data_IF_598000011284
#
_entry.id   IF_598000011284
#
_cell.length_a   1.000
_cell.length_b   1.000
_cell.length_c   1.000
_cell.angle_alpha   90.00
_cell.angle_beta   90.00
_cell.angle_gamma   90.00
#
_symmetry.space_group_name_H-M   'P 1'
#
loop_
_entity.id
_entity.type
_entity.pdbx_description
1 polymer ?
#
# COMPACT_ATOMS: atom_id res chain seq x y z
N UNK A 1 -18.46 19.11 -14.89
CA UNK A 1 -17.81 19.77 -13.68
C UNK A 1 -16.01 19.76 -13.82
N UNK A 2 -15.52 20.88 -14.36
CA UNK A 2 -13.96 21.35 -13.60
C UNK A 2 -13.90 21.06 -12.59
N UNK A 3 -12.72 20.05 -11.56
CA UNK A 3 -12.74 20.30 -10.13
C UNK A 3 -11.67 21.09 -9.90
N UNK A 4 -11.65 22.30 -9.10
CA UNK A 4 -10.22 22.94 -9.21
C UNK A 4 -9.42 22.14 -8.69
N UNK A 5 -8.29 22.61 -8.96
CA UNK A 5 -7.02 21.73 -8.35
C UNK A 5 -7.10 21.82 -6.99
N UNK A 6 -6.65 20.81 -6.29
CA UNK A 6 -5.99 20.73 -4.83
C UNK A 6 -5.30 21.93 -4.86
N UNK A 7 -6.01 23.04 -3.93
CA UNK A 7 -4.61 23.91 -3.38
C UNK A 7 -3.61 23.60 -2.01
N UNK A 8 -2.40 24.19 -2.11
CA UNK A 8 -1.55 23.40 -1.34
C UNK A 8 -1.78 24.12 0.50
N UNK A 9 -1.43 23.30 1.19
CA UNK A 9 -1.57 23.05 2.20
C UNK A 9 -3.43 22.90 2.92
N UNK A 10 -4.41 22.80 2.07
CA UNK A 10 -5.56 22.27 2.29
C UNK A 10 -5.83 21.03 2.64
N UNK A 11 -5.12 19.56 1.76
CA UNK A 11 -5.28 18.30 2.07
C UNK A 11 -5.51 17.81 3.44
N UNK A 12 -3.89 18.21 4.47
CA UNK A 12 -4.13 17.45 5.63
C UNK A 12 -5.53 18.39 6.41
N UNK A 13 -5.77 19.52 6.59
CA UNK A 13 -6.81 19.91 7.24
C UNK A 13 -8.32 19.16 6.34
N UNK A 14 -8.41 18.61 5.44
CA UNK A 14 -9.56 17.96 4.73
C UNK A 14 -9.36 16.76 5.46
N UNK A 15 -8.75 16.08 5.36
CA UNK A 15 -8.33 14.47 5.92
C UNK A 15 -8.83 14.79 7.63
N UNK A 16 -8.74 15.50 8.03
CA UNK A 16 -8.81 15.45 9.55
C UNK A 16 -10.03 15.61 9.74
N UNK A 17 -10.93 16.50 8.78
CA UNK A 17 -12.28 17.22 8.92
C UNK A 17 -13.36 15.80 8.90
N UNK A 18 -12.71 15.17 7.56
CA UNK A 18 -13.54 13.66 7.30
C UNK A 18 -13.58 12.86 7.82
N UNK A 19 -12.11 12.49 8.61
CA UNK A 19 -12.18 11.56 9.66
C UNK A 19 -13.04 11.44 10.86
N UNK A 20 -12.86 12.64 11.15
CA UNK A 20 -13.70 13.24 12.37
C UNK A 20 -15.36 12.63 12.14
N UNK A 21 -16.09 13.53 10.74
CA UNK A 21 -16.95 13.51 10.22
C UNK A 21 -17.67 11.99 9.46
N UNK A 22 -16.63 11.15 9.16
CA UNK A 22 -16.96 9.37 8.68
C UNK A 22 -16.82 8.76 10.14
N UNK A 23 -16.20 8.95 11.04
CA UNK A 23 -15.75 8.28 12.54
C UNK A 23 -17.74 8.63 13.06
N UNK A 24 -17.85 9.75 13.03
CA UNK A 24 -19.24 10.06 13.46
C UNK A 24 -20.77 9.45 13.19
N UNK A 25 -20.82 9.31 11.26
CA UNK A 25 -21.41 8.99 10.73
C UNK A 25 -21.64 7.44 10.51
N UNK A 26 -20.68 6.70 11.28
CA UNK A 26 -20.37 5.67 11.34
C UNK A 26 -20.10 4.55 9.66
N UNK A 27 -19.10 5.64 8.48
CA UNK A 27 -18.88 5.42 7.38
C UNK A 27 -17.32 4.94 7.63
N UNK A 28 -16.66 5.53 8.23
CA UNK A 28 -15.14 4.99 8.85
C UNK A 28 -15.18 4.15 10.01
N UNK A 29 -14.54 2.88 9.51
CA UNK A 29 -14.32 1.55 10.91
C UNK A 29 -13.33 1.26 11.35
N UNK A 30 -12.41 2.29 12.25
CA UNK A 30 -11.30 1.76 12.72
C UNK A 30 -11.00 0.43 13.40
N UNK A 31 -10.23 -0.43 12.39
CA UNK A 31 -9.78 -1.88 13.28
C UNK A 31 -8.76 -1.65 14.36
N UNK A 32 -8.95 -1.92 15.69
CA UNK A 32 -8.36 -1.83 16.63
C UNK A 32 -7.30 -2.33 16.66
N UNK A 33 -6.03 -2.59 16.84
CA UNK A 33 -5.11 -3.17 16.74
C UNK A 33 -4.66 -3.25 18.50
N UNK A 34 -3.32 -4.23 18.65
CA UNK A 34 -2.29 -4.25 19.57
C UNK A 34 -1.31 -4.13 18.81
N UNK A 35 0.06 -3.35 19.31
CA UNK A 35 2.02 -3.81 18.85
C UNK A 35 2.55 -4.50 19.79
N UNK A 36 3.40 -5.10 18.59
CA UNK A 36 4.56 -5.47 19.15
C UNK A 36 5.78 -5.32 18.36
N UNK A 37 7.07 -4.76 18.98
CA UNK A 37 7.99 -4.89 18.49
C UNK A 37 8.98 -5.55 18.22
N UNK A 38 9.36 -6.58 17.27
CA UNK A 38 10.41 -7.58 17.13
C UNK A 38 11.74 -7.60 16.13
N UNK A 39 12.44 -7.53 16.89
CA UNK A 39 13.43 -7.23 16.15
C UNK A 39 14.07 -8.13 15.41
N UNK A 40 14.34 -8.01 13.97
CA UNK A 40 14.89 -9.13 12.79
C UNK A 40 15.90 -8.72 11.71
N UNK A 41 16.58 -9.22 11.81
CA UNK A 41 18.04 -8.45 10.27
C UNK A 41 18.11 -6.89 10.43
N UNK A 42 17.91 -6.08 11.95
CA UNK A 42 18.73 -5.32 11.93
C UNK A 42 17.57 -4.17 11.64
N UNK A 43 15.93 -5.09 11.40
CA UNK A 43 14.76 -3.90 11.64
C UNK A 43 14.15 -4.17 12.94
N UNK A 44 13.84 -3.03 12.97
CA UNK A 44 12.49 -3.30 14.34
C UNK A 44 10.92 -3.52 13.59
N UNK A 45 10.80 -4.40 13.24
CA UNK A 45 9.64 -4.77 12.72
C UNK A 45 7.97 -4.47 13.66
N UNK A 46 7.32 -3.56 13.28
CA UNK A 46 5.75 -3.26 14.03
C UNK A 46 5.40 -4.44 13.90
N UNK A 47 5.11 -5.20 14.40
CA UNK A 47 3.84 -6.51 14.06
C UNK A 47 2.56 -5.55 14.90
N UNK A 48 1.36 -5.77 14.50
CA UNK A 48 -0.04 -5.09 15.01
C UNK A 48 -0.99 -6.29 14.70
N UNK A 49 -1.43 -6.56 16.29
CA UNK A 49 -2.50 -8.01 15.84
C UNK A 49 -3.64 -7.26 15.98
N UNK A 50 -4.74 -7.70 15.04
CA UNK A 50 -5.89 -7.07 15.22
C UNK A 50 -6.63 -7.80 16.63
N UNK A 51 -6.93 -6.84 17.56
CA UNK A 51 -7.89 -7.24 18.83
C UNK A 51 -9.11 -8.38 19.14
N UNK A 52 -8.78 -8.68 20.24
CA UNK A 52 -10.36 -9.70 20.23
C UNK A 52 -11.29 -8.93 20.21
N UNK A 53 -11.90 -7.57 20.61
CA UNK A 53 -12.56 -7.16 20.80
C UNK A 53 -13.52 -6.56 19.57
N UNK A 54 -12.17 -6.29 18.42
CA UNK A 54 -12.58 -6.28 16.69
C UNK A 54 -13.26 -6.85 15.87
N UNK A 55 -12.46 -8.15 16.33
CA UNK A 55 -12.73 -9.57 15.40
C UNK A 55 -14.53 -10.28 16.48
N UNK A 56 -15.33 -9.63 17.49
CA UNK A 56 -16.27 -10.20 17.74
C UNK A 56 -16.90 -9.49 17.37
N UNK A 57 -16.64 -7.74 17.30
CA UNK A 57 -17.63 -7.23 16.19
C UNK A 57 -17.66 -7.49 14.44
N UNK A 58 -16.92 -8.02 14.09
CA UNK A 58 -16.73 -8.60 12.91
C UNK A 58 -17.76 -9.76 12.72
N UNK A 59 -17.63 -10.94 13.74
CA UNK A 59 -18.31 -11.76 13.81
C UNK A 59 -19.92 -11.71 13.96
N UNK A 60 -19.83 -10.56 14.63
CA UNK A 60 -21.23 -10.18 15.27
C UNK A 60 -21.99 -9.42 13.86
N UNK A 61 -21.13 -8.67 12.99
CA UNK A 61 -21.14 -8.05 11.63
C UNK A 61 -21.50 -9.03 10.67
N UNK A 62 -20.56 -10.37 10.31
CA UNK A 62 -21.43 -11.40 9.39
C UNK A 62 -22.11 -11.01 8.26
N UNK A 63 -22.59 -11.39 7.30
CA UNK A 63 -22.79 -11.17 6.15
C UNK A 63 -24.83 -11.28 7.14
N UNK A 64 -25.72 -10.06 7.14
CA UNK A 64 -27.10 -10.18 7.54
C UNK A 64 -28.00 -10.64 6.23
N UNK A 65 -28.21 -11.86 6.11
CA UNK A 65 -28.19 -12.71 5.33
C UNK A 65 -30.05 -11.62 5.13
N UNK A 66 -29.82 -11.00 3.59
CA UNK A 66 -31.14 -11.11 2.80
C UNK A 66 -31.02 -12.61 2.84
N UNK A 67 -32.63 -12.65 3.35
CA UNK A 67 -33.51 -13.82 2.78
C UNK A 67 -32.93 -14.19 1.70
N UNK A 68 -32.77 -15.49 1.39
CA UNK A 68 -32.54 -16.52 0.22
C UNK A 68 -34.41 -16.89 0.13
N UNK A 69 -34.85 -15.67 -0.96
CA UNK A 69 -35.73 -16.58 -2.31
C UNK A 69 -34.88 -17.72 -3.17
N UNK A 70 -35.53 -18.59 -2.38
CA UNK A 70 -34.85 -19.84 -3.58
C UNK A 70 -34.93 -20.42 -4.84
N UNK A 71 -34.26 -19.31 -6.02
CA UNK A 71 -33.88 -19.14 -7.45
C UNK A 71 -33.02 -19.82 -7.56
N UNK A 72 -32.93 -21.31 -8.31
CA UNK A 72 -31.81 -22.14 -8.84
C UNK A 72 -31.53 -21.39 -9.86
N UNK A 73 -30.19 -20.50 -9.90
CA UNK A 73 -29.63 -19.81 -10.47
C UNK A 73 -28.06 -19.56 -10.31
N UNK A 74 -27.32 -19.66 -10.71
CA UNK A 74 -26.06 -19.82 -10.48
C UNK A 74 -25.57 -18.53 -10.62
N UNK A 75 -25.31 -17.65 -9.46
CA UNK A 75 -24.92 -16.55 -9.49
C UNK A 75 -23.68 -16.18 -9.43
N UNK A 76 -23.02 -15.61 -10.94
CA UNK A 76 -22.15 -14.96 -11.16
C UNK A 76 -22.15 -13.57 -10.52
N UNK A 77 -22.05 -13.28 -9.25
CA UNK A 77 -21.84 -12.02 -8.45
C UNK A 77 -20.27 -11.51 -9.00
N UNK A 78 -20.33 -10.62 -9.84
CA UNK A 78 -18.81 -9.68 -9.99
C UNK A 78 -18.88 -9.32 -8.96
N UNK A 79 -17.69 -9.54 -8.19
CA UNK A 79 -17.36 -8.71 -6.90
C UNK A 79 -17.78 -7.24 -7.15
N UNK A 80 -18.51 -6.54 -5.96
CA UNK A 80 -18.88 -4.84 -6.12
C UNK A 80 -17.46 -4.41 -5.70
N UNK A 81 -17.61 -3.33 -6.47
CA UNK A 81 -16.33 -2.48 -7.15
C UNK A 81 -16.43 -1.61 -5.60
N UNK A 82 -15.80 -1.46 -4.76
CA UNK A 82 -16.11 -0.19 -3.57
C UNK A 82 -16.17 1.33 -4.08
N UNK A 83 -15.14 1.97 -5.51
CA UNK A 83 -15.07 2.73 -5.54
C UNK A 83 -16.03 3.49 -6.83
N UNK A 84 -16.75 2.30 -7.11
CA UNK A 84 -17.81 2.88 -8.24
C UNK A 84 -19.35 2.57 -8.00
N UNK A 85 -19.92 3.48 -6.99
CA UNK A 85 -20.00 4.92 -6.86
C UNK A 85 -19.01 4.77 -5.29
N UNK A 86 -18.25 5.59 -5.27
CA UNK A 86 -17.42 5.84 -3.54
C UNK A 86 -18.73 6.16 -2.84
N UNK A 87 -18.68 5.60 -1.80
CA UNK A 87 -19.10 6.11 -0.32
C UNK A 87 -18.75 8.05 -0.11
N UNK A 88 -19.23 9.20 -0.35
CA UNK A 88 -19.72 10.22 -0.46
C UNK A 88 -18.98 10.88 1.22
N UNK A 89 -19.34 9.55 2.04
CA UNK A 89 -19.09 10.20 3.73
C UNK A 89 -17.63 9.95 3.49
N UNK A 90 -16.42 9.20 2.95
CA UNK A 90 -15.53 8.57 2.25
C UNK A 90 -14.45 9.64 1.81
N UNK A 91 -15.26 10.86 1.02
CA UNK A 91 -14.56 11.56 -0.02
C UNK A 91 -13.97 12.28 1.01
N UNK A 92 -12.41 12.58 0.43
CA UNK A 92 -11.38 14.27 0.87
C UNK A 92 -11.17 14.92 0.04
N UNK A 93 -10.91 14.41 -1.13
CA UNK A 93 -10.48 15.43 -2.01
C UNK A 93 -10.52 15.24 -3.08
N UNK A 94 -10.42 15.73 -4.42
CA UNK A 94 -10.61 15.81 -5.74
C UNK A 94 -9.27 16.09 -6.00
N UNK A 95 -8.14 15.06 -6.64
CA UNK A 95 -6.33 15.40 -6.71
C UNK A 95 -5.82 15.80 -8.33
N UNK A 96 -7.05 15.42 -8.78
CA UNK A 96 -6.31 15.14 -10.55
C UNK A 96 -8.11 15.32 -11.13
N UNK A 97 -8.09 15.28 -12.16
CA UNK A 97 -9.11 14.84 -13.58
C UNK A 97 -9.34 13.66 -13.52
N UNK A 98 -8.17 12.86 -13.17
CA UNK A 98 -7.91 11.33 -13.11
C UNK A 98 -7.58 10.40 -12.26
N UNK A 99 -7.60 11.29 -10.52
CA UNK A 99 -7.67 11.01 -9.31
C UNK A 99 -8.60 11.57 -8.29
N UNK A 100 -8.96 10.58 -7.17
CA UNK A 100 -9.51 11.56 -6.13
C UNK A 100 -8.97 10.53 -4.66
N UNK A 101 -8.61 11.58 -3.51
CA UNK A 101 -8.47 10.73 -2.37
C UNK A 101 -9.78 10.14 -1.46
N UNK A 102 -9.70 9.28 -0.97
CA UNK A 102 -10.95 8.75 -0.10
C UNK A 102 -10.19 8.24 1.41
N UNK A 103 -10.94 7.87 2.42
CA UNK A 103 -10.44 7.50 3.27
C UNK A 103 -10.77 6.13 3.35
N UNK A 104 -9.64 5.27 4.08
CA UNK A 104 -9.98 3.92 3.81
C UNK A 104 -10.83 3.53 4.93
N UNK A 105 -12.20 2.68 4.58
CA UNK A 105 -13.00 2.61 5.16
C UNK A 105 -13.17 1.66 6.85
N UNK A 106 -12.13 0.73 6.24
CA UNK A 106 -11.44 -0.09 7.28
C UNK A 106 -9.70 -0.09 7.95
N UNK A 107 -9.32 1.57 8.09
CA UNK A 107 -8.06 1.43 8.59
C UNK A 107 -7.95 0.79 9.95
N UNK A 108 -6.45 0.58 9.61
CA UNK A 108 -5.57 -0.25 10.71
C UNK A 108 -3.98 1.00 11.31
N UNK A 109 -4.00 1.79 10.15
CA UNK A 109 -3.22 2.89 10.47
C UNK A 109 -4.34 4.44 10.51
N UNK A 110 -4.03 5.72 11.42
CA UNK A 110 -4.84 6.60 11.36
C UNK A 110 -4.48 7.30 10.21
N UNK A 111 -5.73 7.67 9.53
CA UNK A 111 -5.76 9.10 8.16
C UNK A 111 -5.23 7.92 7.25
N UNK A 112 -5.31 6.94 6.45
CA UNK A 112 -5.02 5.79 5.89
C UNK A 112 -5.67 6.35 4.45
N UNK A 113 -5.15 7.09 3.65
CA UNK A 113 -6.05 7.64 2.19
C UNK A 113 -6.17 6.21 1.12
N UNK A 114 -6.35 5.98 0.37
CA UNK A 114 -6.81 5.96 -0.59
C UNK A 114 -6.44 6.17 -1.70
N UNK A 115 -5.92 7.04 -2.67
CA UNK A 115 -5.68 7.39 -3.74
C UNK A 115 -6.23 6.71 -5.51
N UNK A 116 -7.58 6.98 -5.42
CA UNK A 116 -8.55 6.23 -6.79
C UNK A 116 -8.94 7.02 -7.74
N UNK A 117 -8.13 6.19 -9.05
CA UNK A 117 -8.63 6.33 -10.30
C UNK A 117 -9.98 6.70 -10.60
N UNK A 118 -10.51 7.89 -11.64
CA UNK A 118 -12.17 8.91 -11.41
C UNK A 118 -12.61 6.95 -12.31
N UNK A 119 -11.95 6.64 -13.19
CA UNK A 119 -12.47 5.69 -14.04
C UNK A 119 -12.20 4.01 -13.70
N UNK A 120 -12.92 3.23 -13.53
CA UNK A 120 -11.88 2.28 -13.32
C UNK A 120 -11.13 1.72 -14.40
N UNK A 121 -9.86 1.64 -13.76
CA UNK A 121 -8.76 0.66 -14.35
C UNK A 121 -8.40 -0.43 -12.87
N UNK A 122 -7.57 -1.36 -14.34
CA UNK A 122 -6.84 -2.96 -13.24
C UNK A 122 -5.93 -2.70 -12.32
N UNK A 123 -5.83 -2.90 -11.54
CA UNK A 123 -5.22 -2.95 -10.29
C UNK A 123 -3.64 -3.37 -10.54
N UNK A 124 -4.01 -3.97 -11.89
CA UNK A 124 -2.61 -5.10 -12.14
C UNK A 124 -1.80 -4.05 -13.55
N UNK A 125 -2.52 -2.77 -13.82
CA UNK A 125 -1.45 -2.34 -14.78
C UNK A 125 -0.26 -1.11 -14.36
N UNK A 126 0.34 -1.45 -15.22
CA UNK A 126 1.66 -0.47 -14.86
C UNK A 126 1.03 1.22 -14.21
N UNK A 127 2.00 1.57 -13.64
CA UNK A 127 1.69 2.76 -12.90
C UNK A 127 2.51 3.85 -13.87
N UNK A 128 1.44 5.23 -14.51
CA UNK A 128 1.72 5.90 -15.25
C UNK A 128 1.85 7.52 -14.38
N UNK A 129 2.20 8.70 -15.24
CA UNK A 129 2.77 9.95 -15.16
C UNK A 129 1.62 10.35 -13.95
N UNK A 130 0.19 9.77 -13.99
CA UNK A 130 -0.78 10.90 -13.67
C UNK A 130 -0.67 9.85 -11.98
N UNK A 131 -0.59 8.99 -11.90
CA UNK A 131 -0.70 7.73 -10.33
C UNK A 131 0.91 8.57 -9.94
N UNK A 132 1.65 9.24 -10.24
CA UNK A 132 3.03 9.86 -9.49
C UNK A 132 2.22 11.17 -9.33
N UNK A 133 2.09 11.69 -10.08
CA UNK A 133 1.51 13.13 -9.82
C UNK A 133 0.76 13.22 -9.05
N UNK A 134 -0.63 12.25 -8.93
CA UNK A 134 -1.25 12.34 -7.68
C UNK A 134 -1.06 11.72 -6.12
N UNK A 135 0.13 11.07 -6.21
CA UNK A 135 1.30 10.55 -4.94
C UNK A 135 1.84 11.97 -4.34
N UNK A 136 2.49 12.30 -5.77
CA UNK A 136 3.48 13.50 -4.84
C UNK A 136 2.15 14.87 -4.91
N UNK A 137 1.51 14.90 -5.01
CA UNK A 137 0.74 16.08 -4.58
C UNK A 137 0.22 16.05 -2.86
N UNK A 138 -0.05 14.30 -2.44
CA UNK A 138 -0.53 14.37 -1.36
C UNK A 138 0.98 13.84 -0.86
N UNK A 139 2.20 13.43 -1.18
CA UNK A 139 3.18 13.59 -0.41
C UNK A 139 4.07 14.99 -0.03
N UNK A 140 4.00 15.99 -0.78
CA UNK A 140 4.03 17.53 -0.26
C UNK A 140 2.96 17.60 0.42
N UNK A 141 1.83 17.57 0.81
CA UNK A 141 1.04 18.17 2.14
C UNK A 141 1.44 17.38 3.68
N UNK A 142 1.95 16.31 3.63
CA UNK A 142 2.70 15.91 5.08
C UNK A 142 3.37 14.38 5.01
N UNK A 143 4.51 14.60 6.00
CA UNK A 143 4.88 13.30 6.01
C UNK A 143 4.10 12.02 5.98
N UNK A 144 4.30 11.34 4.79
CA UNK A 144 4.00 9.97 4.47
C UNK A 144 4.99 8.68 4.24
N UNK A 145 4.28 7.25 3.81
CA UNK A 145 4.54 6.99 3.07
C UNK A 145 3.64 5.89 1.63
N UNK A 146 3.85 6.57 0.79
CA UNK A 146 2.80 6.11 -0.43
C UNK A 146 3.52 4.70 -0.62
N UNK A 147 2.24 3.82 -1.46
CA UNK A 147 2.40 2.14 -1.55
C UNK A 147 1.34 1.65 -2.52
N UNK A 148 1.98 0.83 -3.04
CA UNK A 148 1.16 0.18 -4.23
C UNK A 148 1.39 -1.01 -3.75
N UNK A 149 0.04 -2.17 -4.33
CA UNK A 149 0.28 -3.59 -4.28
C UNK A 149 -0.12 -4.41 -5.55
N UNK A 150 0.43 -3.98 -6.25
CA UNK A 150 0.43 -4.45 -7.79
C UNK A 150 0.12 -5.82 -8.20
N UNK A 151 -1.29 -6.14 -7.89
CA UNK A 151 -1.98 -7.55 -8.18
C UNK A 151 -2.39 -7.91 -6.85
N UNK A 152 -3.07 -9.05 -6.88
CA UNK A 152 -3.31 -9.94 -5.89
C UNK A 152 -2.55 -10.30 -5.16
N UNK A 153 -1.49 -11.49 -5.72
CA UNK A 153 -0.20 -11.68 -5.06
C UNK A 153 0.64 -10.76 -4.41
N UNK A 154 0.32 -9.42 -4.89
CA UNK A 154 1.11 -8.39 -4.24
C UNK A 154 0.12 -8.29 -2.63
N UNK A 155 -0.58 -8.67 -2.55
CA UNK A 155 -1.79 -8.13 -1.20
C UNK A 155 -2.92 -7.60 -1.48
N UNK A 156 -3.29 -6.86 -3.08
CA UNK A 156 -3.93 -6.00 -3.41
C UNK A 156 -5.47 -6.68 -3.44
N UNK A 157 -6.39 -5.83 -2.64
CA UNK A 157 -7.95 -6.49 -2.05
C UNK A 157 -9.04 -6.20 -3.48
N UNK A 158 -8.77 -4.98 -4.01
CA UNK A 158 -9.57 -4.29 -4.73
C UNK A 158 -8.91 -4.69 -6.17
N UNK A 159 -9.85 -5.13 -7.10
CA UNK A 159 -8.87 -4.94 -8.32
C UNK A 159 -9.50 -3.45 -9.18
N UNK A 160 -10.19 -2.55 -8.69
CA UNK A 160 -9.98 -1.11 -9.00
C UNK A 160 -8.60 -0.44 -8.44
N UNK A 161 -8.27 0.24 -9.57
CA UNK A 161 -6.61 0.64 -9.69
C UNK A 161 -6.66 1.61 -8.37
N UNK A 162 -5.54 1.55 -7.44
CA UNK A 162 -5.68 2.47 -5.58
C UNK A 162 -4.60 2.55 -5.47
N UNK A 163 -3.69 3.49 -5.02
CA UNK A 163 -2.99 3.66 -4.73
C UNK A 163 -3.08 4.34 -3.33
N UNK A 164 -1.91 3.95 -2.35
CA UNK A 164 -2.17 4.29 -0.92
C UNK A 164 -1.15 5.13 -0.16
N UNK A 165 -1.54 5.60 0.90
CA UNK A 165 -0.35 6.21 1.73
C UNK A 165 -1.00 6.70 3.15
N UNK A 166 0.02 6.39 3.96
CA UNK A 166 0.13 6.15 5.13
C UNK A 166 0.75 7.45 5.94
N UNK A 167 0.21 8.33 6.96
CA UNK A 167 1.02 9.25 7.64
C UNK A 167 2.41 8.40 8.29
N UNK A 168 3.14 8.95 8.34
CA UNK A 168 4.41 8.76 9.26
C UNK A 168 4.54 9.50 10.58
N UNK A 169 5.17 9.10 11.82
CA UNK A 169 5.92 8.01 12.31
C UNK A 169 4.89 6.67 12.15
N UNK A 170 4.97 4.86 11.28
CA UNK A 170 4.62 4.31 11.62
C UNK A 170 4.27 3.87 12.69
N UNK A 171 4.91 3.92 14.07
CA UNK A 171 5.47 3.53 15.35
C UNK A 171 5.48 5.36 15.91
N UNK A 172 5.12 4.85 17.43
CA UNK A 172 5.14 5.72 18.22
C UNK A 172 6.84 6.08 18.93
N UNK A 173 7.68 4.68 18.47
CA UNK A 173 9.38 4.80 19.05
C UNK A 173 10.44 4.14 17.83
N UNK A 174 11.24 4.76 17.90
CA UNK A 174 12.08 4.31 16.71
C UNK A 174 12.14 5.10 15.28
N UNK A 175 12.80 4.75 14.49
CA UNK A 175 12.84 5.03 13.03
C UNK A 175 11.15 5.46 12.50
N UNK A 176 10.93 6.56 11.86
CA UNK A 176 9.19 6.51 11.39
C UNK A 176 9.46 5.23 10.47
N UNK A 177 9.98 5.08 10.02
CA UNK A 177 9.46 3.67 9.16
C UNK A 177 10.73 2.96 9.47
N UNK A 178 10.75 1.98 9.93
CA UNK A 178 11.35 0.71 10.53
C UNK A 178 12.45 0.13 9.56
N UNK A 179 12.33 0.02 7.93
CA UNK A 179 13.03 -0.44 7.28
C UNK A 179 14.25 0.40 6.60
N UNK A 180 14.03 1.88 7.49
CA UNK A 180 15.00 3.24 7.03
C UNK A 180 16.45 2.69 7.73
N UNK A 181 16.09 1.86 9.16
CA UNK A 181 17.39 1.15 9.67
C UNK A 181 18.43 0.47 8.76
N UNK A 182 18.34 -0.25 8.15
CA UNK A 182 19.15 -1.08 6.83
C UNK A 182 19.13 -0.44 5.48
N UNK A 183 18.86 0.66 5.34
CA UNK A 183 18.70 1.77 3.73
C UNK A 183 20.08 2.38 4.29
N UNK A 184 20.71 2.91 5.44
CA UNK A 184 22.46 3.78 5.37
C UNK A 184 23.07 2.36 4.56
N UNK A 185 22.91 0.85 4.36
CA UNK A 185 23.82 0.16 4.31
C UNK A 185 23.72 0.13 2.51
N UNK A 186 23.19 0.47 1.73
CA UNK A 186 22.64 0.27 0.43
C UNK A 186 23.79 0.67 -0.38
N UNK A 187 24.42 -0.26 -1.22
CA UNK A 187 24.93 -0.43 -2.21
C UNK A 187 23.98 -0.03 -3.46
N UNK A 188 24.82 1.18 -4.26
CA UNK A 188 24.67 1.61 -5.54
C UNK A 188 25.19 1.60 -6.49
N UNK A 189 24.44 1.03 -7.83
CA UNK A 189 25.01 0.68 -9.02
C UNK A 189 24.27 1.98 -9.76
N UNK A 190 24.74 2.55 -10.33
CA UNK A 190 24.22 3.95 -10.76
C UNK A 190 22.96 4.92 -10.35
N UNK A 191 21.90 4.59 -10.83
CA UNK A 191 20.34 5.29 -10.09
C UNK A 191 20.06 4.18 -9.14
N UNK A 192 20.15 2.78 -9.08
CA UNK A 192 19.57 1.89 -8.72
C UNK A 192 20.73 1.15 -7.65
N UNK A 193 20.09 0.93 -6.75
CA UNK A 193 20.64 -0.05 -5.64
C UNK A 193 19.83 -1.17 -4.58
N UNK A 194 20.69 -1.41 -4.17
CA UNK A 194 20.60 -2.94 -3.00
C UNK A 194 20.40 -2.75 -1.71
N UNK A 195 20.11 -3.41 -0.69
CA UNK A 195 20.07 -3.40 0.83
C UNK A 195 21.06 -4.53 0.70
N UNK A 196 22.19 -4.54 1.13
CA UNK A 196 22.84 -5.83 1.51
C UNK A 196 22.08 -6.25 2.65
N UNK A 197 21.66 -7.79 3.06
CA UNK A 197 21.29 -8.49 3.96
C UNK A 197 19.37 -8.55 4.29
N UNK A 198 18.94 -8.35 2.89
CA UNK A 198 17.38 -7.93 2.69
C UNK A 198 17.16 -9.54 1.54
N UNK A 199 17.41 -10.64 1.87
CA UNK A 199 17.17 -12.34 1.55
C UNK A 199 16.15 -12.20 0.14
N UNK A 200 15.85 -11.30 -0.27
CA UNK A 200 14.49 -11.21 -1.16
C UNK A 200 14.82 -10.28 -2.33
N UNK A 201 14.59 -10.52 -3.62
CA UNK A 201 15.20 -9.63 -4.93
C UNK A 201 14.35 -8.27 -4.42
N UNK A 202 14.78 -7.09 -4.49
CA UNK A 202 14.50 -6.03 -4.73
C UNK A 202 15.61 -4.86 -5.10
N UNK A 203 14.65 -3.95 -5.70
CA UNK A 203 15.82 -2.50 -6.27
C UNK A 203 15.34 -1.29 -5.70
N UNK A 204 16.55 -0.62 -5.53
CA UNK A 204 16.15 0.64 -4.77
C UNK A 204 16.38 2.08 -5.60
N UNK A 205 15.73 3.15 -5.59
CA UNK A 205 16.38 4.06 -6.09
C UNK A 205 15.75 5.75 -5.10
N UNK A 206 17.13 6.45 -5.15
CA UNK A 206 17.52 7.58 -4.25
C UNK A 206 16.17 8.58 -4.69
N UNK A 207 15.50 9.74 -5.08
CA UNK A 207 14.99 10.76 -5.61
C UNK A 207 15.74 12.05 -5.40
N UNK A 208 16.14 12.64 -6.22
CA UNK A 208 16.36 14.27 -6.05
C UNK A 208 15.64 15.21 -5.17
N UNK A 209 15.88 15.50 -4.59
CA UNK A 209 15.15 16.59 -3.56
C UNK A 209 14.32 17.75 -4.43
N UNK A 210 13.90 17.69 -5.36
CA UNK A 210 13.33 18.43 -6.20
C UNK A 210 11.62 19.38 -5.09
N UNK A 211 11.20 19.94 -5.67
CA UNK A 211 10.10 20.81 -4.54
C UNK A 211 9.18 19.99 -4.27
N UNK A 212 8.64 19.37 -4.58
CA UNK A 212 7.30 18.46 -3.96
C UNK A 212 5.97 18.75 -5.32
N UNK A 213 5.96 20.23 -4.88
CA UNK A 213 4.94 20.66 -6.30
C UNK A 213 5.19 20.68 -7.50
N UNK A 214 6.54 19.77 -7.99
CA UNK A 214 6.68 19.88 -9.49
C UNK A 214 6.31 19.08 -10.06
N UNK A 215 6.24 19.09 -11.31
CA UNK A 215 5.93 18.24 -12.12
C UNK A 215 6.83 17.27 -12.54
N UNK A 216 8.30 18.01 -12.50
CA UNK A 216 9.53 16.93 -12.21
C UNK A 216 9.62 16.32 -11.68
N UNK A 217 8.72 15.97 -9.90
CA UNK A 217 9.19 15.18 -9.42
C UNK A 217 8.34 13.78 -9.68
N UNK A 218 7.31 13.98 -9.92
CA UNK A 218 6.58 13.07 -10.97
C UNK A 218 6.87 12.65 -12.35
N UNK A 219 7.67 13.31 -12.73
CA UNK A 219 8.16 12.54 -13.78
C UNK A 219 9.81 11.75 -13.51
N UNK A 220 10.02 12.10 -12.55
CA UNK A 220 11.63 11.51 -11.90
C UNK A 220 11.50 10.89 -11.27
N UNK A 221 10.10 10.38 -10.05
CA UNK A 221 9.93 9.24 -10.05
C UNK A 221 9.21 8.16 -10.99
N UNK A 222 8.28 8.48 -11.82
CA UNK A 222 7.82 7.79 -13.25
C UNK A 222 9.56 6.93 -13.75
N UNK A 223 10.12 8.01 -14.32
CA UNK A 223 11.92 7.10 -15.02
C UNK A 223 12.25 6.76 -13.59
N UNK A 224 12.77 6.48 -12.29
CA UNK A 224 13.08 5.68 -11.39
C UNK A 224 11.91 4.24 -11.33
N UNK A 225 10.56 4.38 -11.18
CA UNK A 225 10.04 3.52 -11.47
C UNK A 225 9.99 2.15 -12.41
N UNK A 226 10.47 2.45 -13.81
CA UNK A 226 11.25 1.93 -14.99
C UNK A 226 12.26 1.07 -14.80
N UNK A 227 12.66 2.05 -14.28
CA UNK A 227 14.42 1.42 -13.81
C UNK A 227 14.25 -0.04 -12.83
N UNK A 228 13.07 0.82 -11.68
CA UNK A 228 13.55 -0.26 -10.80
C UNK A 228 12.48 -1.60 -11.06
N UNK A 229 11.91 -1.54 -12.17
CA UNK A 229 11.07 -2.65 -12.95
C UNK A 229 12.51 -3.69 -13.53
N UNK A 230 13.13 -2.89 -14.55
CA UNK A 230 14.13 -3.47 -15.25
C UNK A 230 15.20 -3.80 -14.44
N UNK A 231 15.25 -3.41 -13.23
CA UNK A 231 16.48 -3.91 -12.42
C UNK A 231 16.45 -5.07 -11.92
N UNK A 232 14.83 -5.02 -11.41
CA UNK A 232 14.30 -6.49 -11.15
C UNK A 232 14.08 -7.84 -12.15
N UNK A 233 13.68 -7.16 -13.34
CA UNK A 233 13.72 -8.39 -14.31
C UNK A 233 12.13 -8.01 -14.72
N UNK A 234 11.41 -7.46 -14.27
CA UNK A 234 9.78 -7.26 -14.62
C UNK A 234 9.81 -5.93 -15.99
N UNK A 235 9.24 -6.84 -17.24
CA UNK A 235 8.68 -6.63 -17.89
C UNK A 235 7.48 -5.71 -18.04
N UNK A 236 7.33 -4.84 -18.99
CA UNK A 236 5.72 -4.59 -19.63
C UNK A 236 5.24 -5.76 -20.47
N UNK A 237 3.73 -5.81 -20.12
CA UNK A 237 3.38 -6.92 -21.03
C UNK A 237 2.22 -5.93 -21.57
N UNK A 238 1.90 -5.84 -22.98
CA UNK A 238 0.42 -5.51 -23.28
C UNK A 238 -0.79 -6.84 -23.21
N UNK A 239 -1.42 -6.44 -22.54
CA UNK A 239 -2.83 -7.63 -22.44
C UNK A 239 -4.32 -6.21 -22.15
N UNK A 240 -5.07 -6.70 -23.20
CA UNK A 240 -6.70 -5.98 -23.32
C UNK A 240 -6.17 -4.12 -23.52
N UNK A 241 -5.60 -4.10 -24.30
CA UNK A 241 -5.14 -2.55 -24.84
C UNK A 241 -4.47 -1.88 -23.52
N UNK A 242 -3.70 -2.42 -22.22
CA UNK A 242 -3.20 -1.95 -20.86
C UNK A 242 -1.37 -2.35 -21.02
N UNK A 243 -0.72 -1.58 -20.28
CA UNK A 243 0.36 -2.66 -20.17
C UNK A 243 0.51 -2.94 -18.41
N UNK A 244 0.81 -3.91 -18.74
CA UNK A 244 0.97 -5.13 -16.76
C UNK A 244 2.11 -5.19 -16.63
N UNK A 245 2.70 -5.75 -15.64
CA UNK A 245 3.86 -5.95 -15.22
C UNK A 245 3.99 -7.51 -15.80
N UNK A 246 4.82 -7.96 -16.12
CA UNK A 246 5.34 -9.63 -16.46
C UNK A 246 5.03 -10.43 -14.66
N UNK A 247 5.25 -9.58 -13.46
CA UNK A 247 4.63 -10.21 -11.94
C UNK A 247 4.07 -9.04 -11.54
N UNK A 248 3.42 -9.94 -10.37
CA UNK A 248 2.91 -9.30 -9.22
C UNK A 248 4.27 -8.44 -8.56
N UNK A 249 4.16 -6.97 -7.58
CA UNK A 249 5.04 -6.77 -7.46
C UNK A 249 4.58 -5.31 -5.82
N UNK A 250 5.24 -5.33 -4.77
CA UNK A 250 5.00 -3.81 -4.32
C UNK A 250 5.69 -3.07 -4.20
N UNK A 251 5.43 -1.72 -4.27
CA UNK A 251 6.36 -0.45 -4.54
C UNK A 251 6.25 0.27 -3.24
N UNK A 252 7.16 0.55 -2.78
CA UNK A 252 7.32 1.77 -1.67
C UNK A 252 7.57 3.32 -2.28
N UNK A 253 7.19 4.41 -1.73
CA UNK A 253 7.57 5.44 -2.32
C UNK A 253 7.54 6.39 -0.99
N UNK A 254 8.81 7.30 -1.02
CA UNK A 254 8.92 8.38 0.25
C UNK A 254 8.98 9.91 -0.87
N UNK A 255 9.08 10.75 -0.62
CA UNK A 255 9.66 12.01 -1.28
C UNK A 255 11.47 12.18 -1.39
N UNK A 256 12.13 10.92 -0.56
CA UNK A 256 13.52 10.77 -1.53
C UNK A 256 13.59 9.57 -1.50
N UNK A 257 12.77 8.18 -1.52
CA UNK A 257 13.65 6.29 -2.37
C UNK A 257 12.11 6.29 -2.69
N UNK A 258 12.36 5.37 -3.00
CA UNK A 258 11.28 4.12 -3.87
C UNK A 258 11.93 2.62 -3.60
N UNK A 259 11.15 1.51 -3.67
CA UNK A 259 11.76 0.51 -2.92
C UNK A 259 10.48 -0.16 -3.63
N UNK A 260 11.39 -1.41 -4.63
CA UNK A 260 10.40 -2.23 -5.44
C UNK A 260 10.31 -3.89 -4.84
N UNK A 261 9.67 -4.54 -4.85
CA UNK A 261 10.01 -5.97 -3.82
C UNK A 261 9.18 -6.63 -5.53
N UNK A 262 9.82 -7.89 -6.13
CA UNK A 262 8.67 -8.60 -6.88
C UNK A 262 8.39 -9.72 -5.59
N UNK A 263 6.60 -9.77 -5.77
CA UNK A 263 6.37 -11.13 -5.37
C UNK A 263 5.89 -12.18 -6.18
N UNK A 264 5.61 -13.56 -5.51
CA UNK A 264 5.57 -14.85 -5.53
C UNK A 264 3.92 -15.35 -4.70
N UNK A 265 3.73 -14.82 -3.57
CA UNK A 265 2.54 -15.43 -3.29
C UNK A 265 2.15 -14.50 -2.41
N UNK A 266 0.71 -13.97 -1.80
CA UNK A 266 0.09 -13.51 -1.00
C UNK A 266 0.44 -13.77 0.93
N UNK A 267 0.64 -14.90 0.70
CA UNK A 267 0.11 -15.47 2.27
C UNK A 267 1.54 -16.59 2.72
N UNK A 268 1.98 -16.29 3.52
CA UNK A 268 2.66 -17.66 4.02
C UNK A 268 1.92 -17.81 5.36
N UNK A 269 1.74 -18.95 5.67
CA UNK A 269 1.22 -20.17 6.68
C UNK A 269 -0.34 -18.92 7.47
N UNK A 270 -1.16 -18.32 6.20
CA UNK A 270 -2.24 -17.74 6.54
C UNK A 270 -1.83 -16.43 6.66
N UNK A 271 -1.41 -15.79 6.99
CA UNK A 271 -0.56 -14.84 7.42
C UNK A 271 -0.53 -13.80 5.98
N UNK A 272 -1.38 -13.05 5.44
CA UNK A 272 -1.30 -11.92 3.92
C UNK A 272 0.09 -11.14 4.17
N UNK A 273 0.50 -10.87 3.30
CA UNK A 273 1.54 -9.59 3.42
C UNK A 273 1.23 -8.88 1.92
N UNK A 274 1.09 -7.25 2.74
CA UNK A 274 1.56 -6.27 1.69
C UNK A 274 2.31 -5.40 1.68
N UNK A 275 2.23 -4.51 0.87
CA UNK A 275 3.54 -3.58 0.48
C UNK A 275 3.99 -2.94 2.01
N UNK A 276 2.86 -2.25 2.96
CA UNK A 276 3.21 -2.44 4.39
C UNK A 276 4.55 -3.38 4.98
N UNK A 277 4.15 -4.67 4.93
CA UNK A 277 5.51 -5.54 5.29
C UNK A 277 6.71 -5.27 4.87
N UNK A 278 7.10 -4.86 3.62
CA UNK A 278 8.74 -4.21 3.18
C UNK A 278 8.76 -3.02 3.81
N UNK A 279 7.98 -2.36 4.15
CA UNK A 279 8.28 -1.23 5.15
C UNK A 279 9.08 -1.34 6.90
N UNK A 280 8.35 -2.58 6.63
CA UNK A 280 8.49 -3.11 8.71
C UNK A 280 7.41 -2.89 9.08
N UNK A 281 6.13 -3.13 8.41
CA UNK A 281 4.74 -3.33 9.24
C UNK A 281 4.07 -4.56 8.50
N UNK A 282 4.22 -5.13 9.73
CA UNK A 282 3.19 -6.72 9.20
C UNK A 282 1.92 -6.47 10.47
N UNK A 283 0.80 -6.97 9.64
CA UNK A 283 -0.53 -7.84 10.57
C UNK A 283 -0.63 -9.04 10.54
N UNK A 284 -1.61 -8.96 11.71
CA UNK A 284 -1.57 -10.70 12.19
C UNK A 284 -3.19 -10.41 12.45
N UNK A 285 -4.18 -11.45 12.35
CA UNK A 285 -5.59 -11.77 12.98
C UNK A 285 -5.87 -12.13 14.16
N UNK A 286 -4.75 -13.06 14.24
CA UNK A 286 -4.61 -13.72 15.97
C UNK A 286 -2.86 -13.77 17.03
N UNK A 287 -3.21 -14.26 18.00
CA UNK A 287 -2.51 -14.55 18.66
C UNK A 287 -1.30 -16.27 18.02
N UNK A 288 -2.75 -16.82 17.60
CA UNK A 288 -1.69 -18.16 16.61
C UNK A 288 -0.79 -17.11 15.62
N UNK A 289 -1.19 -16.14 14.94
CA UNK A 289 0.06 -15.68 13.70
C UNK A 289 0.68 -15.25 13.90
N UNK A 290 0.58 -14.28 15.05
CA UNK A 290 1.55 -13.34 15.93
C UNK A 290 2.67 -14.56 16.25
N UNK A 291 2.33 -15.60 16.97
CA UNK A 291 3.18 -16.86 16.95
C UNK A 291 4.18 -17.23 16.02
N UNK A 292 3.26 -17.51 14.94
CA UNK A 292 4.35 -17.82 13.73
C UNK A 292 5.23 -17.19 13.32
N UNK A 293 4.94 -15.52 13.49
CA UNK A 293 5.80 -14.02 13.37
C UNK A 293 6.86 -14.60 14.17
N UNK A 294 6.72 -14.89 15.44
CA UNK A 294 7.76 -14.83 16.47
C UNK A 294 8.47 -16.01 16.39
N UNK A 295 8.16 -17.19 15.56
CA UNK A 295 8.79 -18.47 15.19
C UNK A 295 9.52 -18.67 14.16
N UNK A 296 9.11 -17.61 12.99
CA UNK A 296 9.90 -17.61 11.78
C UNK A 296 10.54 -16.60 11.84
N UNK A 297 10.44 -15.52 12.38
CA UNK A 297 11.33 -14.36 12.09
C UNK A 297 10.07 -13.32 10.90
N UNK A 298 9.66 -12.10 10.98
CA UNK A 298 9.31 -11.09 10.05
C UNK A 298 9.89 -11.16 8.74
N UNK A 299 11.29 -11.22 8.93
CA UNK A 299 12.34 -11.21 7.47
C UNK A 299 12.05 -12.38 6.76
N UNK A 300 11.83 -13.77 7.38
CA UNK A 300 11.82 -15.15 6.81
C UNK A 300 10.44 -15.22 6.53
N UNK A 301 9.14 -13.97 6.94
CA UNK A 301 7.52 -14.10 6.14
C UNK A 301 7.72 -13.43 4.96
N UNK A 302 8.86 -12.23 5.04
CA UNK A 302 8.60 -11.33 3.61
C UNK A 302 9.72 -12.20 2.70
N UNK A 303 10.90 -12.98 3.39
CA UNK A 303 11.76 -13.97 2.14
C UNK A 303 10.81 -15.05 1.59
N UNK A 304 9.72 -15.33 1.71
CA UNK A 304 8.87 -16.70 1.35
C UNK A 304 8.03 -16.50 0.52
N UNK A 305 7.54 -14.92 0.77
CA UNK A 305 6.04 -14.12 -0.27
C UNK A 305 6.78 -13.41 -1.33
N UNK A 306 7.82 -13.07 -1.55
CA UNK A 306 9.15 -12.23 -2.32
C UNK A 306 9.37 -13.27 -3.39
N UNK A 307 10.22 -12.93 -4.06
CA UNK A 307 11.21 -13.62 -5.73
C UNK A 307 12.20 -13.36 -4.58
N UNK A 308 12.76 -15.10 -4.44
CA UNK A 308 14.40 -14.86 -3.85
C UNK A 308 15.07 -14.23 -4.37
N UNK A 309 16.54 -14.03 -3.68
CA UNK A 309 17.55 -13.21 -4.58
C UNK A 309 18.39 -13.90 -5.03
N UNK A 310 18.53 -14.15 -5.87
CA UNK A 310 20.04 -14.55 -6.67
C UNK A 310 21.01 -15.10 -5.85
N UNK A 311 21.54 -15.11 -5.05
CA UNK A 311 22.86 -14.82 -4.42
C UNK A 311 23.85 -15.16 -5.93
N UNK A 312 24.28 -14.06 -5.75
CA UNK A 312 25.59 -13.67 -6.83
C UNK A 312 26.25 -14.92 -6.33
N UNK A 313 26.75 -15.47 -7.23
CA UNK A 313 28.25 -16.36 -6.84
C UNK A 313 29.35 -15.53 -7.19
#
# INVERSE_FOLDING_TARGET
MEHPPLQPGTLWPAILRQTEHALRCGALRPIETTQALIEDHGVPFLVRQVSSLARKEEARQGPKDHKTVKTDEPATRSPVNPFLPYDPDLFVADLSDTHIALLNKFNVIDHHLLIVTRCFRSQETLLDLADFAAWFVCLAEFDGLGFYNGGAQAGASQLHKHLQIVPLPLAESGPPLPIESVLGSVRMEGRIGKVPGLPFQHAIAYLERAPAESSHAAQEALDCYHALLDAVGLRAIEASDELHPSAPYNLLVTPQWMLLVPRTLERVEGISVNALGFAGSLFVRDTAQMQIIRRLGPMTVLERVAVPSVMGQ
#
